data_IF_922276276553
#
_entry.id   IF_922276276553
#
_cell.length_a   1.000
_cell.length_b   1.000
_cell.length_c   1.000
_cell.angle_alpha   90.00
_cell.angle_beta   90.00
_cell.angle_gamma   90.00
#
_symmetry.space_group_name_H-M   'P 1'
#
loop_
_entity.id
_entity.type
_entity.pdbx_description
1 polymer ?
#
# COMPACT_ATOMS: atom_id res chain seq x y z
N UNK A 1 12.67 -45.26 15.07
CA UNK A 1 12.36 -43.84 14.36
C UNK A 1 10.77 -43.67 14.38
N UNK A 2 10.34 -45.04 14.23
CA UNK A 2 8.57 -44.15 13.69
C UNK A 2 7.77 -44.15 14.87
N UNK A 3 8.19 -44.70 16.43
CA UNK A 3 7.58 -44.19 17.72
C UNK A 3 7.26 -42.47 17.55
N UNK A 4 8.35 -41.89 17.44
CA UNK A 4 8.63 -40.65 17.31
C UNK A 4 7.78 -40.13 16.28
N UNK A 5 7.67 -40.42 15.03
CA UNK A 5 6.78 -39.77 14.31
C UNK A 5 5.14 -39.94 14.77
N UNK A 6 5.20 -40.91 15.17
CA UNK A 6 3.67 -41.04 15.15
C UNK A 6 2.90 -40.42 16.68
N UNK A 7 4.04 -40.25 17.53
CA UNK A 7 3.46 -39.39 18.61
C UNK A 7 3.65 -38.02 18.06
N UNK A 8 4.59 -37.63 17.39
CA UNK A 8 4.64 -35.70 16.83
C UNK A 8 3.36 -35.78 15.99
N UNK A 9 2.77 -36.25 15.30
CA UNK A 9 1.75 -36.44 14.24
C UNK A 9 0.43 -36.38 15.27
N UNK A 10 0.43 -37.66 16.62
CA UNK A 10 -1.12 -37.46 17.19
C UNK A 10 -0.67 -36.01 17.76
N UNK A 11 0.27 -35.69 18.46
CA UNK A 11 0.62 -34.34 19.30
C UNK A 11 0.40 -33.10 18.27
N UNK A 12 0.94 -32.77 16.82
CA UNK A 12 0.43 -32.10 15.99
C UNK A 12 -0.98 -31.83 15.87
N UNK A 13 -1.89 -33.27 15.42
CA UNK A 13 -3.05 -32.88 15.47
C UNK A 13 -3.93 -32.66 16.51
N UNK A 14 -3.10 -32.98 18.14
CA UNK A 14 -4.29 -32.57 19.03
C UNK A 14 -4.06 -31.15 19.61
N UNK A 15 -2.30 -30.74 19.15
CA UNK A 15 -2.27 -29.46 19.28
C UNK A 15 -2.87 -28.33 18.41
N UNK A 16 -3.66 -28.79 16.84
CA UNK A 16 -4.36 -28.24 16.05
C UNK A 16 -5.54 -28.12 16.46
N UNK A 17 -6.32 -29.55 17.35
CA UNK A 17 -7.66 -29.80 17.15
C UNK A 17 -8.00 -28.69 18.65
N UNK A 18 -7.08 -28.34 19.57
CA UNK A 18 -7.38 -27.49 20.66
C UNK A 18 -6.88 -26.21 20.18
N UNK A 19 -6.38 -25.57 19.47
CA UNK A 19 -6.62 -23.90 19.02
C UNK A 19 -7.29 -23.46 18.02
N UNK A 20 -7.97 -24.54 17.12
CA UNK A 20 -9.27 -23.70 16.28
C UNK A 20 -10.32 -23.25 17.25
N UNK A 21 -10.68 -22.45 17.27
CA UNK A 21 -12.19 -21.93 17.82
C UNK A 21 -13.27 -22.56 17.02
N UNK A 22 -14.50 -22.80 17.59
CA UNK A 22 -15.97 -22.74 16.90
C UNK A 22 -15.76 -21.48 16.47
N UNK A 23 -16.71 -21.22 15.14
CA UNK A 23 -16.62 -20.44 14.20
C UNK A 23 -16.66 -18.59 14.87
N UNK A 24 -16.11 -17.65 14.49
CA UNK A 24 -16.79 -16.63 14.79
C UNK A 24 -18.22 -16.79 14.98
N UNK A 25 -19.28 -15.84 15.45
CA UNK A 25 -20.10 -16.18 15.86
C UNK A 25 -20.86 -15.11 14.87
N UNK A 26 -20.50 -14.08 14.47
CA UNK A 26 -21.17 -13.12 13.28
C UNK A 26 -21.12 -14.10 11.75
N UNK A 27 -20.14 -14.76 11.66
CA UNK A 27 -20.03 -15.24 10.27
C UNK A 27 -21.13 -16.30 10.42
N UNK A 28 -21.59 -17.12 11.46
CA UNK A 28 -22.64 -18.02 11.20
C UNK A 28 -23.84 -17.32 11.21
N UNK A 29 -24.10 -16.13 12.20
CA UNK A 29 -25.34 -15.24 12.40
C UNK A 29 -25.35 -14.70 10.62
N UNK A 30 -24.54 -14.37 9.92
CA UNK A 30 -24.42 -13.99 8.73
C UNK A 30 -25.32 -15.02 7.59
N UNK A 31 -23.80 -16.34 7.71
CA UNK A 31 -24.96 -17.69 6.79
C UNK A 31 -26.04 -18.00 7.04
N UNK A 32 -26.51 -17.92 8.47
CA UNK A 32 -28.18 -18.20 8.63
C UNK A 32 -28.93 -17.29 8.21
N UNK A 33 -28.71 -15.98 8.48
CA UNK A 33 -29.48 -15.02 8.04
C UNK A 33 -29.81 -15.09 6.43
N UNK A 34 -29.05 -14.75 5.78
CA UNK A 34 -28.24 -15.58 4.35
C UNK A 34 -29.40 -16.65 3.65
N UNK A 35 -29.31 -17.84 4.75
CA UNK A 35 -30.58 -19.07 4.17
C UNK A 35 -31.68 -18.64 4.57
N UNK A 36 -31.87 -17.73 5.72
CA UNK A 36 -33.21 -17.80 5.88
C UNK A 36 -34.38 -16.87 4.91
N UNK A 37 -33.52 -15.52 4.31
CA UNK A 37 -33.95 -14.82 3.58
C UNK A 37 -34.51 -15.17 1.94
N UNK A 38 -33.27 -16.43 1.41
CA UNK A 38 -33.79 -17.39 0.39
C UNK A 38 -35.07 -17.80 1.11
N UNK A 39 -34.94 -18.38 2.10
CA UNK A 39 -36.38 -19.70 2.75
C UNK A 39 -37.72 -18.85 2.87
N UNK A 40 -37.41 -17.29 2.94
CA UNK A 40 -38.69 -16.46 3.11
C UNK A 40 -39.47 -16.54 1.64
N UNK A 41 -39.13 -16.42 0.29
CA UNK A 41 -39.49 -17.07 -0.70
C UNK A 41 -40.57 -17.96 -0.79
N UNK A 42 -40.55 -18.34 0.14
CA UNK A 42 -41.71 -20.11 0.03
C UNK A 42 -42.60 -19.49 0.67
N UNK A 43 -42.52 -18.27 1.27
CA UNK A 43 -43.89 -17.81 1.82
C UNK A 43 -44.85 -17.42 1.14
N UNK A 44 -44.25 -17.34 -0.71
CA UNK A 44 -45.17 -16.84 -1.09
C UNK A 44 -45.91 -17.59 -2.67
N UNK A 45 -45.66 -19.32 -2.25
CA UNK A 45 -45.85 -20.28 -2.76
C UNK A 45 -46.93 -20.17 -3.59
N UNK A 46 -47.85 -20.08 -2.67
CA UNK A 46 -49.74 -20.08 -3.11
C UNK A 46 -50.12 -19.01 -3.56
N UNK A 47 -49.33 -17.64 -4.26
CA UNK A 47 -49.58 -16.59 -4.30
C UNK A 47 -49.91 -16.59 -6.11
N UNK A 48 -50.97 -16.15 -7.00
CA UNK A 48 -50.86 -16.89 -7.85
C UNK A 48 -49.94 -15.78 -9.24
N UNK A 49 -49.94 -14.62 -8.30
CA UNK A 49 -49.20 -13.81 -9.11
C UNK A 49 -47.36 -14.28 -9.14
N UNK A 50 -47.01 -14.32 -8.49
CA UNK A 50 -45.44 -15.27 -8.35
C UNK A 50 -45.33 -15.93 -9.22
N UNK A 51 -43.98 -16.02 -9.56
CA UNK A 51 -43.05 -16.74 -10.28
C UNK A 51 -43.19 -18.35 -10.35
N UNK A 52 -43.97 -18.96 -9.11
CA UNK A 52 -44.12 -20.22 -8.96
C UNK A 52 -45.34 -21.09 -9.75
N UNK A 53 -45.98 -20.02 -10.39
CA UNK A 53 -46.79 -20.50 -11.23
C UNK A 53 -46.66 -20.88 -13.06
N UNK A 54 -45.11 -20.90 -13.21
CA UNK A 54 -44.80 -21.49 -14.43
C UNK A 54 -45.80 -20.85 -15.98
N UNK A 55 -46.63 -20.08 -15.59
CA UNK A 55 -47.43 -19.98 -16.90
C UNK A 55 -46.31 -19.40 -17.94
N UNK A 56 -45.58 -18.39 -18.01
CA UNK A 56 -45.12 -17.85 -18.67
C UNK A 56 -43.42 -17.84 -19.03
N UNK A 57 -42.42 -17.71 -19.94
CA UNK A 57 -41.37 -18.19 -20.34
C UNK A 57 -40.44 -17.04 -19.39
N UNK A 58 -40.86 -15.95 -19.11
CA UNK A 58 -40.46 -15.44 -17.97
C UNK A 58 -40.05 -15.58 -16.41
N UNK A 59 -41.49 -16.29 -15.97
CA UNK A 59 -41.54 -16.81 -14.64
C UNK A 59 -40.51 -18.28 -14.89
N UNK A 60 -40.55 -18.90 -15.96
CA UNK A 60 -39.89 -20.20 -15.63
C UNK A 60 -38.24 -19.76 -15.95
N UNK A 61 -38.34 -18.86 -16.85
CA UNK A 61 -36.49 -18.43 -16.37
C UNK A 61 -36.34 -17.59 -14.64
N UNK A 62 -37.19 -17.01 -14.50
CA UNK A 62 -37.00 -16.48 -12.98
C UNK A 62 -37.04 -18.01 -12.01
N UNK A 63 -38.16 -18.53 -12.36
CA UNK A 63 -37.92 -20.01 -11.58
C UNK A 63 -36.38 -20.80 -11.44
N UNK A 64 -35.74 -21.01 -12.95
CA UNK A 64 -34.49 -21.35 -13.06
C UNK A 64 -33.36 -20.31 -12.25
N UNK A 65 -33.59 -19.11 -12.08
CA UNK A 65 -32.62 -18.58 -11.76
C UNK A 65 -32.57 -18.71 -10.09
N UNK A 66 -33.67 -18.45 -9.42
CA UNK A 66 -34.17 -19.21 -8.16
C UNK A 66 -33.62 -20.41 -7.80
N UNK A 67 -33.74 -21.46 -8.34
CA UNK A 67 -33.15 -22.84 -8.08
C UNK A 67 -31.72 -22.51 -8.09
N UNK A 68 -31.22 -22.09 -9.30
CA UNK A 68 -29.07 -22.13 -8.52
C UNK A 68 -28.91 -21.38 -8.06
N UNK A 69 -29.65 -20.44 -7.54
CA UNK A 69 -28.78 -19.15 -6.54
C UNK A 69 -29.43 -19.97 -5.01
N UNK A 70 -30.38 -20.34 -4.88
CA UNK A 70 -30.73 -21.56 -3.79
C UNK A 70 -29.71 -22.37 -3.67
N UNK A 71 -29.48 -23.49 -4.93
CA UNK A 71 -28.55 -24.28 -4.93
C UNK A 71 -27.08 -23.93 -4.13
N UNK A 72 -26.68 -22.88 -4.55
CA UNK A 72 -25.38 -22.24 -4.61
C UNK A 72 -25.20 -22.15 -3.24
N UNK A 73 -26.38 -20.86 -2.59
CA UNK A 73 -26.71 -20.75 -1.05
C UNK A 73 -26.38 -21.97 -0.06
N UNK A 74 -26.90 -23.10 -0.80
CA UNK A 74 -26.86 -24.38 -0.03
C UNK A 74 -25.49 -25.28 0.27
N UNK A 75 -25.12 -25.23 -0.99
CA UNK A 75 -23.55 -25.36 -0.71
C UNK A 75 -22.56 -24.26 -0.38
N UNK A 76 -22.50 -23.38 -0.31
CA UNK A 76 -22.01 -21.79 0.54
C UNK A 76 -22.02 -22.24 2.02
N UNK A 77 -23.57 -22.32 2.58
CA UNK A 77 -23.83 -22.75 4.06
C UNK A 77 -23.22 -23.71 4.45
N UNK A 78 -23.41 -25.39 3.55
CA UNK A 78 -22.22 -26.51 3.67
C UNK A 78 -21.24 -26.09 3.78
N UNK A 79 -20.51 -25.33 2.93
CA UNK A 79 -19.07 -24.58 3.22
C UNK A 79 -18.76 -24.30 4.18
N UNK A 80 -19.13 -23.33 4.74
CA UNK A 80 -19.58 -22.03 6.07
C UNK A 80 -19.28 -22.99 6.89
N UNK A 81 -20.52 -24.68 7.42
CA UNK A 81 -20.11 -25.37 8.40
C UNK A 81 -19.21 -26.39 8.14
N UNK A 82 -18.05 -26.41 7.07
CA UNK A 82 -17.48 -27.36 7.07
C UNK A 82 -15.43 -26.38 7.29
N UNK A 83 -15.86 -25.32 7.11
CA UNK A 83 -14.53 -24.46 6.90
C UNK A 83 -13.90 -24.05 8.41
N UNK A 84 -12.63 -24.43 7.98
CA UNK A 84 -11.83 -24.13 9.21
C UNK A 84 -11.88 -22.89 9.79
N UNK A 85 -11.91 -23.05 11.56
CA UNK A 85 -12.30 -21.14 12.17
C UNK A 85 -11.12 -20.97 12.15
N UNK A 86 -10.80 -19.33 12.40
CA UNK A 86 -9.33 -18.47 12.36
C UNK A 86 -8.64 -19.10 13.33
N UNK A 87 -7.30 -19.36 12.87
CA UNK A 87 -6.11 -19.84 13.70
C UNK A 87 -5.87 -18.58 14.98
N UNK A 88 -6.44 -18.67 16.28
CA UNK A 88 -5.84 -17.87 17.39
C UNK A 88 -4.36 -18.16 17.66
N UNK A 89 -3.75 -17.31 17.40
CA UNK A 89 -2.15 -17.65 17.54
C UNK A 89 -2.28 -17.94 19.22
N UNK A 90 -1.72 -18.73 19.66
CA UNK A 90 -1.28 -18.47 21.63
C UNK A 90 -1.12 -16.81 21.76
N UNK A 91 -1.80 -16.56 22.91
CA UNK A 91 -1.18 -15.31 23.22
C UNK A 91 0.04 -15.32 23.69
N UNK A 92 0.93 -14.90 23.17
CA UNK A 92 2.49 -14.76 22.74
C UNK A 92 2.50 -13.67 24.19
N UNK A 93 3.12 -13.90 25.23
CA UNK A 93 3.46 -12.62 26.23
C UNK A 93 3.73 -12.11 25.55
N UNK A 94 3.20 -10.78 25.43
CA UNK A 94 3.69 -9.35 24.57
C UNK A 94 4.82 -9.47 25.57
N UNK A 95 6.29 -9.69 25.50
CA UNK A 95 7.42 -9.00 25.79
C UNK A 95 6.97 -7.88 24.68
N UNK A 96 6.68 -6.82 25.44
CA UNK A 96 6.61 -5.08 25.07
C UNK A 96 8.30 -5.60 24.92
N UNK A 97 8.43 -5.37 23.26
CA UNK A 97 9.19 -4.86 22.48
C UNK A 97 9.60 -3.58 23.36
N UNK A 98 10.59 -3.60 24.09
CA UNK A 98 10.94 -2.66 25.64
C UNK A 98 11.00 -1.14 24.01
N UNK A 99 10.19 -0.24 24.26
CA UNK A 99 9.91 1.10 23.27
C UNK A 99 11.18 1.41 22.91
N UNK A 100 11.74 0.77 22.02
CA UNK A 100 12.82 0.72 21.63
C UNK A 100 13.17 1.93 21.03
N UNK A 101 14.30 2.93 22.69
CA UNK A 101 14.56 3.97 21.95
C UNK A 101 14.78 4.47 20.77
N UNK A 102 14.07 5.42 19.75
CA UNK A 102 14.07 6.24 18.87
C UNK A 102 15.60 7.08 18.71
N UNK A 103 16.60 6.09 19.55
CA UNK A 103 18.29 6.78 19.77
C UNK A 103 18.60 6.78 18.24
N UNK A 104 18.45 7.54 17.50
CA UNK A 104 19.45 8.09 16.13
C UNK A 104 20.67 7.37 17.02
N UNK A 105 20.95 6.59 15.45
CA UNK A 105 22.43 6.79 15.18
C UNK A 105 21.86 6.96 13.39
N UNK A 106 21.65 8.18 13.19
CA UNK A 106 21.33 9.02 12.32
C UNK A 106 22.79 9.47 12.05
N UNK A 107 23.57 8.58 11.00
CA UNK A 107 24.72 8.86 10.11
C UNK A 107 24.45 10.59 10.05
N UNK A 108 25.19 11.13 10.69
CA UNK A 108 25.53 12.74 11.01
C UNK A 108 25.97 13.11 8.83
N UNK A 109 24.78 12.57 8.08
CA UNK A 109 25.46 13.22 6.03
C UNK A 109 24.97 14.39 6.81
N UNK A 110 25.77 15.32 6.76
CA UNK A 110 25.66 16.65 6.50
C UNK A 110 25.37 17.31 4.78
N UNK A 111 24.29 17.29 4.49
CA UNK A 111 24.94 18.03 2.97
C UNK A 111 24.87 17.31 1.52
N UNK A 112 25.01 15.81 1.48
CA UNK A 112 24.71 14.89 0.92
C UNK A 112 23.56 14.88 -0.14
N UNK A 113 22.70 15.62 -0.85
CA UNK A 113 21.76 15.21 -1.79
C UNK A 113 21.38 13.90 -2.29
N UNK A 114 20.78 13.81 -1.53
CA UNK A 114 19.34 12.27 -2.05
C UNK A 114 19.62 11.64 -3.05
N UNK A 115 19.95 12.06 -4.06
CA UNK A 115 19.89 11.72 -4.81
C UNK A 115 21.78 11.66 -5.88
N UNK A 116 22.58 12.15 -5.10
CA UNK A 116 24.15 12.43 -5.34
C UNK A 116 24.70 11.12 -5.03
N UNK A 117 24.90 10.19 -6.02
CA UNK A 117 25.45 8.63 -6.14
C UNK A 117 24.49 7.94 -6.27
N UNK A 118 22.79 8.27 -6.22
CA UNK A 118 21.94 7.15 -6.22
C UNK A 118 22.00 5.82 -7.19
N UNK A 119 22.59 6.35 -8.25
CA UNK A 119 23.35 5.38 -9.39
C UNK A 119 24.14 4.49 -9.04
N UNK A 120 25.15 5.08 -8.65
CA UNK A 120 26.54 4.34 -7.89
C UNK A 120 26.00 3.38 -7.09
N UNK A 121 24.91 3.54 -5.71
CA UNK A 121 24.30 3.19 -4.92
C UNK A 121 23.74 1.68 -5.99
N UNK A 122 22.98 1.77 -6.41
CA UNK A 122 21.88 0.96 -7.22
C UNK A 122 22.77 0.07 -8.05
N UNK A 123 24.01 0.54 -8.67
CA UNK A 123 24.57 -0.39 -9.29
C UNK A 123 25.33 -1.33 -8.57
N UNK A 124 26.08 -1.13 -7.27
CA UNK A 124 26.37 -1.91 -6.49
C UNK A 124 25.35 -2.77 -6.05
N UNK A 125 24.27 -2.21 -5.85
CA UNK A 125 22.90 -3.61 -5.21
C UNK A 125 22.69 -4.26 -6.64
N UNK A 126 22.77 -4.25 -7.92
CA UNK A 126 22.50 -4.48 -8.90
C UNK A 126 22.50 -5.87 -9.04
N UNK A 127 23.99 -6.31 -8.53
CA UNK A 127 24.40 -7.65 -8.68
C UNK A 127 23.73 -8.53 -7.75
N UNK A 128 22.99 -7.92 -6.51
CA UNK A 128 22.39 -8.70 -5.42
C UNK A 128 21.01 -8.80 -5.60
N UNK A 129 20.50 -8.05 -6.72
CA UNK A 129 19.03 -8.23 -7.03
C UNK A 129 18.56 -9.12 -8.49
N UNK A 130 20.13 -9.31 -9.10
CA UNK A 130 20.02 -10.41 -9.85
C UNK A 130 20.59 -11.73 -9.47
N UNK A 131 19.78 -12.39 -8.97
CA UNK A 131 20.23 -14.02 -8.87
C UNK A 131 20.89 -15.23 -9.50
N UNK A 132 22.00 -15.82 -9.25
CA UNK A 132 22.90 -16.49 -10.28
C UNK A 132 22.01 -17.57 -10.61
N UNK A 133 20.89 -18.29 -9.40
CA UNK A 133 19.70 -18.87 -10.27
C UNK A 133 19.02 -18.59 -11.08
N UNK A 134 19.10 -19.61 -12.14
CA UNK A 134 18.23 -19.37 -13.86
C UNK A 134 16.53 -19.27 -13.23
N UNK A 135 16.02 -19.90 -12.11
CA UNK A 135 14.62 -19.99 -11.76
C UNK A 135 14.35 -19.09 -10.94
N UNK A 136 15.22 -18.37 -10.22
CA UNK A 136 14.78 -16.62 -10.00
C UNK A 136 14.91 -15.55 -10.74
N UNK A 137 16.12 -15.59 -11.64
CA UNK A 137 15.95 -14.65 -12.49
C UNK A 137 14.42 -14.59 -13.63
N UNK A 138 14.22 -16.25 -14.37
CA UNK A 138 13.23 -15.68 -14.64
C UNK A 138 11.84 -14.86 -13.98
N UNK A 139 11.32 -15.37 -12.75
CA UNK A 139 10.64 -14.57 -11.53
C UNK A 139 10.95 -13.68 -12.14
N UNK A 140 11.93 -12.94 -11.93
CA UNK A 140 12.51 -11.56 -11.77
C UNK A 140 11.85 -10.97 -13.15
N UNK A 141 12.22 -11.60 -14.18
CA UNK A 141 11.50 -11.23 -15.59
C UNK A 141 10.31 -11.00 -15.75
N UNK A 142 9.67 -12.05 -14.90
CA UNK A 142 8.19 -12.11 -14.96
C UNK A 142 7.21 -10.57 -14.22
N UNK A 143 7.91 -10.49 -13.01
CA UNK A 143 8.10 -9.68 -12.39
C UNK A 143 7.73 -8.23 -12.86
N UNK A 144 8.92 -8.08 -13.99
CA UNK A 144 8.90 -6.82 -14.72
C UNK A 144 7.60 -7.03 -15.40
N UNK A 145 7.78 -7.64 -16.53
CA UNK A 145 6.37 -8.07 -17.24
C UNK A 145 5.41 -7.70 -16.63
N UNK A 146 4.66 -8.27 -15.35
CA UNK A 146 3.05 -7.82 -15.12
C UNK A 146 3.92 -6.47 -14.52
N UNK A 147 4.36 -5.53 -14.03
CA UNK A 147 5.03 -4.21 -13.83
C UNK A 147 4.65 -3.92 -14.78
N UNK A 148 5.06 -3.32 -16.40
CA UNK A 148 4.72 -3.22 -17.60
C UNK A 148 3.62 -3.89 -17.91
N UNK A 149 3.02 -4.49 -17.86
CA UNK A 149 1.34 -5.11 -18.05
C UNK A 149 0.57 -4.32 -17.18
N UNK A 150 0.93 -4.23 -16.10
CA UNK A 150 0.13 -3.30 -15.09
C UNK A 150 -0.27 -1.18 -15.43
N UNK A 151 1.34 -1.34 -15.83
CA UNK A 151 1.25 0.40 -17.06
C UNK A 151 0.37 0.29 -17.74
N UNK A 152 0.48 -0.66 -18.80
CA UNK A 152 -0.25 -0.60 -20.16
C UNK A 152 -1.74 -0.70 -19.35
N UNK A 153 -2.03 -1.36 -18.84
CA UNK A 153 -3.37 -0.73 -18.09
C UNK A 153 -3.83 0.01 -17.29
N UNK A 154 -3.13 0.70 -17.07
CA UNK A 154 -3.05 1.99 -16.18
C UNK A 154 -3.97 3.00 -17.29
N UNK A 155 -3.07 2.99 -18.34
CA UNK A 155 -3.36 4.03 -18.93
C UNK A 155 -4.57 3.64 -20.22
N UNK A 156 -4.67 1.87 -20.51
CA UNK A 156 -5.98 1.71 -20.87
C UNK A 156 -7.32 2.12 -20.45
N UNK A 157 -7.35 1.81 -18.99
CA UNK A 157 -8.43 2.10 -18.24
C UNK A 157 -9.41 3.61 -18.43
N UNK A 158 -8.63 4.92 -18.11
CA UNK A 158 -9.06 6.08 -19.32
C UNK A 158 -9.83 5.78 -20.39
N UNK A 159 -9.35 5.39 -21.06
CA UNK A 159 -9.19 5.31 -22.36
C UNK A 159 -10.54 4.44 -22.70
N UNK A 160 -10.58 3.18 -22.03
CA UNK A 160 -12.20 2.30 -22.06
C UNK A 160 -13.28 3.71 -21.48
N UNK A 161 -13.12 4.00 -20.19
CA UNK A 161 -14.31 4.91 -20.49
C UNK A 161 -14.95 5.87 -20.85
N UNK A 162 -13.66 6.81 -21.74
CA UNK A 162 -14.10 7.69 -22.76
C UNK A 162 -14.80 6.51 -23.73
N UNK A 163 -14.27 5.86 -23.94
CA UNK A 163 -15.06 5.13 -25.20
C UNK A 163 -16.34 4.89 -24.82
N UNK A 164 -16.47 4.25 -23.42
CA UNK A 164 -17.99 4.01 -22.88
C UNK A 164 -19.20 5.28 -22.84
N UNK A 165 -18.48 6.54 -22.24
CA UNK A 165 -19.11 7.37 -22.26
C UNK A 165 -19.70 8.17 -24.09
N UNK A 166 -18.49 7.80 -24.71
CA UNK A 166 -18.87 8.42 -25.91
C UNK A 166 -19.77 7.55 -26.81
N UNK A 167 -20.00 6.32 -26.71
CA UNK A 167 -20.84 5.45 -27.32
C UNK A 167 -22.84 5.48 -26.18
N UNK A 168 -22.38 6.07 -24.93
CA UNK A 168 -23.81 6.70 -24.18
C UNK A 168 -24.07 7.62 -24.47
N UNK A 169 -23.67 8.79 -25.68
CA UNK A 169 -23.91 9.77 -25.66
C UNK A 169 -25.07 10.00 -27.17
N UNK A 170 -25.59 9.97 -26.72
CA UNK A 170 -27.04 10.15 -27.75
C UNK A 170 -26.75 10.81 -29.18
N UNK A 171 -26.63 10.19 -30.77
CA UNK A 171 -26.23 10.97 -31.79
C UNK A 171 -25.15 10.71 -32.42
N UNK A 172 -24.31 10.19 -31.69
CA UNK A 172 -22.81 10.07 -32.24
C UNK A 172 -22.06 8.89 -33.23
N UNK A 173 -22.44 7.40 -32.60
CA UNK A 173 -22.93 6.13 -33.16
C UNK A 173 -24.30 5.10 -32.88
N UNK A 174 -24.16 4.45 -33.43
CA UNK A 174 -25.38 3.39 -33.62
C UNK A 174 -24.96 2.54 -32.36
N UNK A 175 -25.95 2.25 -31.55
CA UNK A 175 -25.91 1.55 -30.28
C UNK A 175 -25.82 0.07 -30.59
N UNK A 176 -24.63 -0.23 -31.14
CA UNK A 176 -24.53 -1.73 -30.80
C UNK A 176 -23.73 -2.23 -29.66
N UNK A 177 -24.83 -2.45 -28.81
CA UNK A 177 -24.30 -3.57 -26.97
C UNK A 177 -23.32 -3.42 -26.50
N UNK A 178 -23.50 -1.64 -25.94
CA UNK A 178 -22.54 -1.17 -24.76
C UNK A 178 -22.28 -2.26 -23.88
N UNK A 179 -23.17 -3.60 -23.58
CA UNK A 179 -22.46 -4.24 -22.25
C UNK A 179 -21.18 -5.15 -22.30
N UNK A 180 -20.66 -5.00 -24.11
CA UNK A 180 -18.78 -5.73 -24.12
C UNK A 180 -18.09 -5.17 -23.37
N UNK A 181 -18.22 -3.20 -23.71
CA UNK A 181 -17.18 -2.62 -23.51
C UNK A 181 -17.31 -2.53 -22.12
N UNK A 182 -18.67 -2.57 -21.38
CA UNK A 182 -18.51 -2.56 -19.61
C UNK A 182 -17.85 -2.98 -18.91
N UNK A 183 -18.09 -4.65 -19.52
CA UNK A 183 -17.38 -6.37 -19.21
C UNK A 183 -16.03 -5.72 -18.86
N UNK A 184 -15.57 -5.71 -20.22
CA UNK A 184 -13.99 -4.95 -20.56
C UNK A 184 -13.53 -4.17 -19.44
N UNK A 185 -14.04 -2.64 -19.49
CA UNK A 185 -13.43 -1.80 -18.47
C UNK A 185 -13.43 -2.19 -17.02
N UNK A 186 -14.95 -3.11 -16.33
CA UNK A 186 -14.90 -3.73 -15.11
C UNK A 186 -13.38 -4.47 -14.82
N UNK A 187 -13.24 -5.97 -15.94
CA UNK A 187 -12.02 -6.45 -16.27
C UNK A 187 -11.01 -5.62 -16.04
N UNK A 188 -10.75 -5.14 -16.79
CA UNK A 188 -9.80 -3.94 -16.63
C UNK A 188 -9.43 -3.11 -15.38
N UNK A 189 -10.34 -2.40 -14.85
CA UNK A 189 -10.54 -2.07 -13.59
C UNK A 189 -10.22 -3.02 -12.15
N UNK A 190 -10.41 -4.12 -12.14
CA UNK A 190 -10.21 -5.45 -11.51
C UNK A 190 -8.49 -5.24 -11.93
N UNK A 191 -8.57 -6.01 -12.58
CA UNK A 191 -6.74 -6.23 -13.02
C UNK A 191 -6.00 -4.99 -12.79
N UNK A 192 -6.34 -3.51 -12.56
CA UNK A 192 -5.81 -2.17 -11.93
C UNK A 192 -5.70 -1.83 -10.63
N UNK A 193 -6.72 -2.52 -10.14
CA UNK A 193 -7.18 -2.54 -9.09
C UNK A 193 -8.34 -1.50 -9.05
N UNK A 194 -9.59 -1.38 -7.51
CA UNK A 194 -10.60 -0.42 -7.86
C UNK A 194 -9.55 1.26 -7.01
N UNK A 195 -10.42 2.58 -7.20
CA UNK A 195 -9.67 3.67 -7.18
C UNK A 195 -9.81 3.94 -5.57
N UNK A 196 -9.86 3.03 -4.91
CA UNK A 196 -9.60 3.52 -3.41
C UNK A 196 -8.52 2.58 -2.77
N UNK A 197 -7.71 2.11 -3.18
CA UNK A 197 -6.49 1.35 -2.76
C UNK A 197 -5.73 0.74 -2.88
N UNK A 198 -5.13 1.11 -4.47
CA UNK A 198 -4.37 0.36 -5.38
C UNK A 198 -3.89 -1.04 -5.47
N UNK A 199 -4.81 -2.01 -5.08
CA UNK A 199 -4.46 -3.25 -5.31
C UNK A 199 -5.37 -4.21 -6.34
N UNK A 200 -4.57 -3.88 -7.70
CA UNK A 200 -5.25 -4.41 -8.55
C UNK A 200 -4.75 -6.05 -8.72
N UNK A 201 -5.25 -7.35 -9.08
CA UNK A 201 -4.97 -8.25 -9.73
C UNK A 201 -3.12 -8.55 -9.75
N UNK A 202 -3.29 -7.66 -11.03
CA UNK A 202 -1.85 -7.79 -11.14
C UNK A 202 -0.63 -7.26 -9.95
N UNK A 203 -1.20 -6.16 -9.65
CA UNK A 203 -0.32 -5.66 -8.17
C UNK A 203 0.26 -7.20 -7.28
N UNK A 204 -1.11 -7.80 -6.50
CA UNK A 204 -1.00 -8.90 -6.53
C UNK A 204 -0.98 -10.06 -6.56
N UNK A 205 -0.39 -10.17 -7.84
CA UNK A 205 0.73 -11.36 -8.22
C UNK A 205 2.02 -11.28 -8.25
N UNK A 206 2.20 -9.64 -8.87
CA UNK A 206 3.39 -9.07 -8.93
C UNK A 206 4.20 -9.35 -7.53
N UNK A 207 3.02 -8.73 -6.44
CA UNK A 207 3.43 -8.79 -4.58
C UNK A 207 3.86 -10.11 -3.99
N UNK A 208 3.05 -11.08 -4.75
CA UNK A 208 3.57 -12.68 -4.20
C UNK A 208 4.35 -12.95 -5.13
N UNK A 209 4.68 -13.34 -6.33
CA UNK A 209 6.51 -13.11 -6.95
C UNK A 209 7.18 -12.55 -6.33
N UNK A 210 7.12 -11.25 -5.74
CA UNK A 210 8.33 -10.41 -5.44
C UNK A 210 8.79 -11.07 -4.05
N UNK A 211 7.85 -11.84 -2.94
CA UNK A 211 7.78 -12.53 -1.64
C UNK A 211 9.44 -13.08 -1.75
N UNK A 212 8.94 -14.22 -2.99
CA UNK A 212 9.96 -15.36 -2.81
C UNK A 212 11.54 -14.89 -2.84
N UNK A 213 11.61 -13.78 -4.09
CA UNK A 213 13.03 -12.96 -4.20
C UNK A 213 13.28 -11.95 -3.23
N UNK A 214 12.90 -11.59 -2.72
CA UNK A 214 12.92 -10.70 -1.07
C UNK A 214 13.42 -11.38 -0.18
N UNK A 215 12.66 -12.61 -0.05
CA UNK A 215 13.62 -13.44 1.14
C UNK A 215 14.76 -13.95 0.82
N UNK A 216 15.14 -14.34 -0.51
CA UNK A 216 16.99 -14.72 -0.62
C UNK A 216 17.69 -13.91 -0.94
N UNK A 217 16.81 -12.46 -1.83
CA UNK A 217 18.27 -11.44 -1.65
C UNK A 217 18.54 -11.24 0.10
N UNK A 218 17.75 -11.13 0.97
CA UNK A 218 17.27 -10.60 2.38
C UNK A 218 18.37 -11.97 2.83
N UNK A 219 17.88 -12.93 2.75
CA UNK A 219 19.16 -13.96 3.15
C UNK A 219 20.75 -13.97 2.97
N UNK A 220 20.44 -13.90 1.82
CA UNK A 220 22.20 -13.87 0.96
C UNK A 220 22.71 -12.35 1.61
N UNK A 221 22.34 -11.35 1.67
CA UNK A 221 22.70 -10.44 2.06
C UNK A 221 22.90 -10.41 3.60
N UNK A 222 21.85 -10.58 4.67
CA UNK A 222 22.45 -11.19 5.89
C UNK A 222 23.73 -11.72 6.21
N UNK A 223 23.84 -12.91 5.58
CA UNK A 223 25.11 -14.25 5.51
C UNK A 223 26.03 -13.14 5.04
N UNK A 224 26.24 -13.12 4.16
CA UNK A 224 27.18 -12.26 3.57
C UNK A 224 27.89 -10.63 4.30
N UNK A 225 26.70 -9.96 4.80
CA UNK A 225 27.34 -9.08 5.86
C UNK A 225 27.52 -9.60 6.79
N UNK A 226 27.11 -10.92 8.16
CA UNK A 226 27.54 -11.49 9.05
C UNK A 226 28.82 -12.27 8.60
N UNK A 227 29.13 -13.01 7.12
CA UNK A 227 30.79 -13.48 6.97
C UNK A 227 31.26 -12.31 6.64
N UNK A 228 31.44 -10.91 6.34
CA UNK A 228 32.32 -10.11 6.39
C UNK A 228 32.63 -9.77 7.71
N UNK A 229 31.60 -9.46 8.91
CA UNK A 229 31.72 -9.10 10.33
C UNK A 229 32.72 -9.98 10.72
N UNK A 230 32.92 -11.59 10.85
CA UNK A 230 33.87 -12.26 10.82
C UNK A 230 34.94 -11.94 10.94
N UNK A 231 34.87 -11.44 9.14
CA UNK A 231 36.32 -11.61 8.89
C UNK A 231 37.19 -9.98 8.91
N UNK A 232 36.49 -9.52 9.86
CA UNK A 232 37.56 -8.28 10.57
C UNK A 232 38.28 -8.65 11.54
N UNK A 233 39.07 -7.48 12.11
CA UNK A 233 40.19 -7.83 13.25
C UNK A 233 39.75 -7.72 14.62
N UNK A 234 40.36 -8.47 15.04
CA UNK A 234 40.05 -8.65 16.30
C UNK A 234 39.94 -7.43 17.47
N UNK A 235 40.95 -6.24 16.72
CA UNK A 235 41.16 -4.93 17.61
C UNK A 235 40.05 -3.82 17.12
N UNK A 236 39.26 -4.65 15.94
CA UNK A 236 37.85 -3.95 15.38
C UNK A 236 37.03 -4.22 16.15
N UNK A 237 36.77 -5.48 16.81
CA UNK A 237 35.93 -6.19 17.64
C UNK A 237 35.70 -5.31 19.06
N UNK A 238 36.90 -5.51 19.47
CA UNK A 238 37.48 -4.91 21.19
C UNK A 238 36.65 -3.85 21.60
N UNK A 239 37.01 -2.77 20.30
CA UNK A 239 36.37 -1.42 19.99
C UNK A 239 35.14 -1.08 20.19
N UNK A 240 34.24 -2.00 19.96
CA UNK A 240 32.84 -1.75 19.32
C UNK A 240 32.05 -2.82 20.59
N UNK A 241 30.43 -2.36 20.63
CA UNK A 241 29.91 -3.05 21.09
C UNK A 241 29.01 -4.24 20.19
N UNK A 242 29.17 -4.95 20.34
CA UNK A 242 28.84 -6.25 19.07
C UNK A 242 27.21 -6.24 18.96
N UNK A 243 26.40 -6.03 19.84
CA UNK A 243 25.08 -5.41 19.78
C UNK A 243 24.77 -4.66 18.91
N UNK A 244 24.62 -3.57 19.64
CA UNK A 244 25.20 -1.98 18.72
C UNK A 244 25.40 -2.51 16.91
N UNK A 245 26.45 -2.55 16.74
CA UNK A 245 26.64 -2.97 15.55
C UNK A 245 25.85 -4.01 14.33
N UNK A 246 25.78 -4.90 14.97
CA UNK A 246 24.58 -5.98 14.47
C UNK A 246 23.42 -4.95 14.16
N UNK A 247 22.91 -4.37 15.04
CA UNK A 247 21.59 -4.09 15.03
C UNK A 247 21.94 -2.44 14.02
N UNK A 248 22.96 -1.87 13.90
CA UNK A 248 22.99 -0.94 12.69
C UNK A 248 23.00 -2.03 11.30
N UNK A 249 24.30 -2.99 11.21
CA UNK A 249 24.06 -3.79 10.02
C UNK A 249 22.44 -4.47 10.06
N UNK A 250 21.83 -4.73 10.42
CA UNK A 250 20.58 -5.35 10.07
C UNK A 250 19.41 -4.11 10.02
N UNK A 251 19.49 -2.96 10.45
CA UNK A 251 18.82 -2.02 10.56
C UNK A 251 19.21 -1.35 8.92
N UNK A 252 20.50 -1.08 8.57
CA UNK A 252 21.08 -0.70 7.09
C UNK A 252 21.06 -1.32 6.41
N UNK A 253 21.19 -2.88 6.37
CA UNK A 253 20.19 -3.76 5.35
C UNK A 253 18.84 -3.19 4.62
N UNK A 254 18.37 -3.49 5.77
CA UNK A 254 16.67 -3.41 5.66
C UNK A 254 16.15 -2.67 5.21
N UNK A 255 16.93 -1.26 5.61
CA UNK A 255 16.65 -0.06 4.54
C UNK A 255 17.58 0.11 3.41
N UNK A 256 18.48 -0.13 3.00
CA UNK A 256 19.09 -0.27 1.62
C UNK A 256 17.96 -1.17 1.02
N UNK A 257 17.52 -2.26 1.07
CA UNK A 257 16.78 -3.02 0.33
C UNK A 257 15.60 -2.13 0.06
N UNK A 258 14.94 -1.73 1.27
CA UNK A 258 13.74 -0.95 1.46
C UNK A 258 13.76 -0.01 0.41
N UNK A 259 14.74 0.83 0.41
CA UNK A 259 14.64 1.80 -0.53
C UNK A 259 14.83 1.45 -2.13
N UNK A 260 15.79 0.50 -2.36
CA UNK A 260 15.84 -0.44 -3.92
C UNK A 260 14.27 -0.40 -3.72
N UNK A 261 13.47 -1.25 -3.14
CA UNK A 261 12.56 -1.40 -3.56
C UNK A 261 11.67 -0.46 -3.92
N UNK A 262 11.17 0.73 -3.03
CA UNK A 262 10.81 1.74 -3.67
C UNK A 262 11.16 2.66 -4.81
N UNK A 263 12.43 2.08 -5.13
CA UNK A 263 12.91 3.09 -6.54
C UNK A 263 12.26 2.36 -7.56
N UNK A 264 12.50 0.74 -7.27
CA UNK A 264 12.38 0.43 -8.62
C UNK A 264 10.81 -0.14 -8.79
N UNK A 265 9.86 -0.06 -7.72
CA UNK A 265 8.60 -0.37 -8.06
C UNK A 265 7.59 0.75 -7.64
N UNK A 266 8.04 2.04 -7.00
CA UNK A 266 6.76 3.44 -6.87
C UNK A 266 8.03 4.55 -7.97
N UNK A 267 9.49 4.89 -7.44
CA UNK A 267 9.50 6.15 -8.33
C UNK A 267 9.75 6.07 -9.73
N UNK A 268 10.85 4.70 -10.17
CA UNK A 268 11.06 4.46 -11.79
C UNK A 268 9.65 4.77 -12.27
N UNK A 269 8.73 4.04 -11.95
CA UNK A 269 7.25 3.69 -12.60
C UNK A 269 6.31 4.87 -12.88
N UNK A 270 6.59 5.63 -11.63
CA UNK A 270 5.78 7.02 -11.58
C UNK A 270 6.46 7.61 -12.60
N UNK A 271 7.64 7.94 -13.13
CA UNK A 271 8.50 9.13 -14.05
C UNK A 271 7.79 8.27 -14.93
N UNK A 272 8.09 6.55 -14.95
CA UNK A 272 7.46 6.36 -16.70
C UNK A 272 6.09 6.79 -16.81
N UNK A 273 5.25 6.31 -15.39
CA UNK A 273 3.79 6.93 -15.71
C UNK A 273 3.67 8.09 -16.57
N UNK A 274 4.75 9.22 -15.56
CA UNK A 274 4.27 10.42 -16.08
C UNK A 274 4.96 10.83 -17.28
N UNK A 275 5.90 10.64 -17.92
CA UNK A 275 5.97 10.35 -19.13
C UNK A 275 5.35 10.08 -20.19
N UNK A 276 4.64 8.89 -20.19
CA UNK A 276 3.72 8.28 -20.95
C UNK A 276 2.58 9.10 -21.30
N UNK A 277 2.35 9.33 -19.84
CA UNK A 277 0.51 10.91 -20.09
C UNK A 277 1.01 11.75 -20.82
N UNK A 278 2.22 12.13 -20.62
CA UNK A 278 2.34 13.55 -21.31
C UNK A 278 2.81 13.15 -22.33
N UNK A 279 3.18 12.29 -23.40
CA UNK A 279 3.24 11.60 -24.54
C UNK A 279 1.67 11.25 -25.42
N UNK A 280 1.31 10.85 -24.30
CA UNK A 280 -0.33 10.29 -24.87
C UNK A 280 -0.90 11.14 -24.85
N UNK A 281 -1.21 12.44 -23.64
CA UNK A 281 -1.78 13.82 -24.00
C UNK A 281 -1.69 14.84 -25.04
N UNK A 282 -0.50 14.79 -25.90
CA UNK A 282 0.22 15.21 -26.66
C UNK A 282 -0.48 14.94 -28.15
N UNK A 283 -0.45 13.84 -28.10
CA UNK A 283 -1.16 12.83 -29.64
C UNK A 283 -2.33 13.13 -29.56
N UNK A 284 -2.89 12.86 -28.53
CA UNK A 284 -4.29 12.60 -28.44
C UNK A 284 -5.24 14.09 -28.43
N UNK A 285 -4.61 14.86 -27.57
CA UNK A 285 -5.52 15.75 -27.77
C UNK A 285 -4.56 17.62 -28.44
N UNK A 286 -3.51 17.85 -27.37
CA UNK A 286 -2.78 18.84 -28.40
C UNK A 286 -1.52 18.78 -27.32
N UNK A 287 -0.55 19.66 -28.15
CA UNK A 287 0.47 19.75 -27.09
C UNK A 287 0.51 21.13 -26.23
N UNK A 288 -0.65 21.83 -25.89
CA UNK A 288 -1.04 22.73 -25.17
C UNK A 288 -1.55 21.96 -23.43
N UNK A 289 -2.35 20.68 -23.95
CA UNK A 289 -2.69 19.91 -22.72
C UNK A 289 -1.48 19.16 -22.20
N UNK A 290 -0.96 18.47 -22.83
CA UNK A 290 0.92 17.58 -22.76
C UNK A 290 1.63 18.91 -21.47
N UNK A 291 1.60 20.23 -22.02
CA UNK A 291 2.34 21.58 -21.25
C UNK A 291 1.41 21.75 -19.70
N UNK A 292 0.05 21.88 -19.71
CA UNK A 292 -0.55 21.95 -18.44
C UNK A 292 -0.19 20.98 -17.31
N UNK A 293 -0.31 19.64 -17.70
CA UNK A 293 -0.08 18.65 -17.23
C UNK A 293 1.61 18.34 -16.69
N UNK A 294 2.26 18.89 -17.73
CA UNK A 294 3.47 19.00 -17.47
C UNK A 294 4.04 19.87 -16.30
N UNK A 295 3.78 21.07 -16.61
CA UNK A 295 3.83 22.48 -15.82
C UNK A 295 3.24 22.09 -14.13
N UNK A 296 1.90 21.63 -14.15
CA UNK A 296 1.40 21.25 -12.73
C UNK A 296 1.73 19.67 -12.46
N UNK A 297 2.39 18.63 -12.56
CA UNK A 297 3.56 17.85 -12.32
C UNK A 297 4.95 18.36 -11.85
N UNK A 298 5.26 19.00 -12.74
CA UNK A 298 6.80 20.28 -12.04
C UNK A 298 6.59 20.77 -10.58
N UNK A 299 5.62 21.74 -10.77
CA UNK A 299 5.65 22.51 -9.65
C UNK A 299 5.15 21.62 -8.49
N UNK A 300 4.10 20.60 -8.72
CA UNK A 300 3.97 19.67 -7.48
C UNK A 300 4.91 18.81 -6.80
N UNK A 301 6.18 18.56 -7.64
CA UNK A 301 7.20 17.84 -7.19
C UNK A 301 7.91 19.05 -6.53
N UNK A 302 8.71 20.06 -7.30
CA UNK A 302 9.42 20.87 -7.16
C UNK A 302 9.29 21.67 -5.34
N UNK A 303 7.42 21.51 -5.47
CA UNK A 303 6.90 22.21 -3.90
C UNK A 303 7.21 21.09 -3.00
N UNK A 304 6.88 20.51 -3.33
CA UNK A 304 6.93 18.88 -2.33
C UNK A 304 8.14 18.47 -1.79
N UNK A 305 9.06 19.06 -2.75
CA UNK A 305 10.65 18.62 -2.46
C UNK A 305 11.42 19.63 -0.83
N UNK A 306 10.73 21.03 -2.00
CA UNK A 306 11.14 22.08 -1.10
C UNK A 306 10.62 22.08 0.66
N UNK A 307 9.13 22.03 0.59
CA UNK A 307 8.42 22.13 1.60
C UNK A 307 8.78 20.36 2.35
N UNK A 308 9.53 19.53 1.94
CA UNK A 308 10.04 18.02 3.20
C UNK A 308 10.95 18.68 3.47
N UNK A 309 12.08 18.94 2.81
CA UNK A 309 13.41 19.26 2.98
C UNK A 309 13.32 20.23 4.78
N UNK A 310 12.18 21.32 4.04
CA UNK A 310 12.48 22.85 5.44
C UNK A 310 11.65 21.65 6.33
N UNK A 311 10.88 20.72 6.34
CA UNK A 311 9.94 20.11 7.54
C UNK A 311 10.49 18.99 8.14
N UNK A 312 12.19 19.06 7.68
CA UNK A 312 12.64 17.48 8.01
C UNK A 312 13.58 17.97 9.24
N UNK A 313 13.62 19.48 9.71
CA UNK A 313 14.38 20.18 10.71
C UNK A 313 13.35 20.07 12.03
N UNK A 314 11.62 20.21 12.01
CA UNK A 314 10.84 20.04 12.63
C UNK A 314 11.07 18.75 13.58
N UNK A 315 10.44 17.68 12.34
CA UNK A 315 10.63 16.41 12.94
C UNK A 315 11.90 16.13 14.07
N UNK A 316 13.13 16.53 13.24
CA UNK A 316 14.59 16.59 14.13
C UNK A 316 14.60 16.98 15.44
N UNK A 317 14.26 17.99 15.77
CA UNK A 317 13.69 18.77 17.10
C UNK A 317 12.71 17.92 17.61
N UNK A 318 11.44 17.36 17.60
CA UNK A 318 10.44 16.34 17.69
C UNK A 318 11.45 15.27 18.39
N UNK A 319 11.84 14.47 17.63
CA UNK A 319 12.51 13.61 17.92
C UNK A 319 13.63 13.55 19.41
N UNK A 320 14.22 14.97 18.99
CA UNK A 320 15.32 15.25 20.27
C UNK A 320 14.50 15.39 21.50
N UNK A 321 13.50 15.78 21.40
CA UNK A 321 12.26 16.41 22.50
C UNK A 321 12.13 14.93 23.49
N UNK A 322 11.53 14.24 21.98
CA UNK A 322 10.91 12.77 22.53
C UNK A 322 11.99 11.75 23.38
N UNK A 323 13.02 11.68 22.76
CA UNK A 323 14.30 10.94 23.23
C UNK A 323 14.63 11.48 24.60
N UNK A 324 14.59 12.60 24.88
CA UNK A 324 15.04 13.57 25.89
C UNK A 324 13.89 13.47 26.79
N UNK A 325 12.60 13.34 27.00
CA UNK A 325 11.40 13.13 27.78
C UNK A 325 11.69 11.74 28.13
N UNK A 326 11.67 10.71 27.43
CA UNK A 326 12.08 8.74 27.42
C UNK A 326 12.92 8.85 28.58
N UNK A 327 14.32 9.33 28.55
CA UNK A 327 15.52 9.69 28.87
C UNK A 327 15.44 10.36 30.29
N UNK A 328 14.28 11.10 30.61
CA UNK A 328 14.26 11.25 32.41
C UNK A 328 13.31 10.66 32.43
N UNK A 329 12.28 9.75 31.92
CA UNK A 329 11.42 9.39 32.87
C UNK A 329 12.08 7.66 32.74
N UNK A 330 12.75 7.10 32.46
CA UNK A 330 13.71 6.10 32.22
C UNK A 330 14.80 6.27 33.91
N UNK A 331 15.23 7.25 33.88
CA UNK A 331 16.23 7.74 34.78
C UNK A 331 15.46 7.54 36.34
N UNK A 332 14.26 8.34 36.26
CA UNK A 332 13.19 8.52 37.36
C UNK A 332 12.94 7.03 37.94
N UNK A 333 12.79 6.52 37.04
CA UNK A 333 11.96 4.56 37.10
C UNK A 333 13.41 4.21 37.75
N UNK A 334 14.53 4.30 37.05
CA UNK A 334 15.66 3.09 37.72
C UNK A 334 16.07 3.99 39.15
N UNK A 335 15.86 4.90 39.37
CA UNK A 335 16.23 5.57 40.41
C UNK A 335 15.25 6.10 41.31
N UNK A 336 14.13 4.82 41.08
CA UNK A 336 12.91 5.13 42.14
C UNK A 336 13.29 5.15 43.53
N UNK A 337 13.89 4.10 43.81
CA UNK A 337 14.00 4.07 45.30
C UNK A 337 14.54 5.61 46.02
N UNK A 338 15.75 6.33 45.45
CA UNK A 338 16.05 7.33 45.76
C UNK A 338 14.87 8.86 45.70
N UNK A 339 13.78 8.75 44.89
CA UNK A 339 12.42 9.65 44.64
C UNK A 339 11.85 9.11 45.60
N UNK A 340 11.47 7.93 46.15
CA UNK A 340 10.85 7.53 47.28
C UNK A 340 11.22 8.10 48.67
N UNK A 341 12.76 7.87 48.85
CA UNK A 341 13.51 7.85 49.95
C UNK A 341 13.21 10.27 50.29
N UNK A 342 13.29 10.76 49.23
CA UNK A 342 13.31 12.09 49.14
C UNK A 342 11.87 12.43 49.34
N UNK A 343 10.53 11.91 49.09
CA UNK A 343 9.01 12.26 48.86
C UNK A 343 9.20 13.28 47.59
N UNK A 344 10.01 13.20 46.54
CA UNK A 344 10.12 13.68 45.64
C UNK A 344 8.96 13.18 44.18
N UNK A 345 8.05 12.45 44.75
CA UNK A 345 7.03 11.93 43.05
C UNK A 345 6.56 12.82 42.26
N UNK A 346 5.84 13.85 42.92
CA UNK A 346 5.05 15.20 42.55
C UNK A 346 6.40 15.98 41.65
N UNK A 347 7.44 16.16 42.37
CA UNK A 347 8.64 17.35 41.63
C UNK A 347 8.64 16.14 40.15
N UNK A 348 9.19 14.95 40.41
CA UNK A 348 9.74 14.28 39.14
C UNK A 348 8.38 14.14 38.02
N UNK A 349 7.43 14.33 38.31
CA UNK A 349 6.08 13.99 37.69
C UNK A 349 5.56 15.36 36.85
N UNK A 350 6.02 16.34 37.58
CA UNK A 350 6.14 17.70 37.46
C UNK A 350 7.33 18.15 36.26
N UNK A 351 8.48 17.46 36.63
CA UNK A 351 9.55 17.37 35.37
C UNK A 351 9.25 16.88 34.36
N UNK A 352 8.74 15.68 34.39
CA UNK A 352 7.81 15.06 33.30
C UNK A 352 6.65 15.67 32.27
N UNK A 353 5.97 16.19 33.04
CA UNK A 353 4.96 16.61 32.25
C UNK A 353 5.40 18.23 31.75
N UNK A 354 6.34 19.34 32.38
CA UNK A 354 7.19 19.96 31.48
C UNK A 354 8.03 19.45 30.20
N UNK A 355 8.33 18.03 30.19
CA UNK A 355 8.88 17.49 28.71
C UNK A 355 8.01 17.21 28.27
N UNK A 356 7.13 16.78 28.49
CA UNK A 356 6.19 16.35 27.55
C UNK A 356 5.42 17.16 26.94
N UNK A 357 5.03 18.60 27.61
CA UNK A 357 4.68 19.91 27.22
C UNK A 357 5.30 20.47 25.86
N UNK A 358 6.62 20.35 26.24
CA UNK A 358 7.60 20.66 24.92
C UNK A 358 7.91 20.05 24.01
N UNK A 359 7.93 18.38 24.00
CA UNK A 359 7.68 17.48 23.26
C UNK A 359 5.71 17.72 22.20
N UNK A 360 4.84 17.90 22.55
CA UNK A 360 3.45 18.37 22.17
C UNK A 360 3.91 20.03 21.25
N UNK A 361 4.91 20.83 22.17
CA UNK A 361 4.99 21.86 20.70
C UNK A 361 5.53 21.36 19.50
N UNK A 362 6.57 20.87 19.80
CA UNK A 362 6.87 20.32 18.72
C UNK A 362 6.59 19.60 17.92
N UNK A 363 5.49 18.29 18.19
CA UNK A 363 4.93 17.72 17.52
C UNK A 363 3.61 18.25 16.56
N UNK A 364 3.29 19.83 17.37
CA UNK A 364 2.34 20.28 17.00
C UNK A 364 2.97 21.04 15.23
N UNK A 365 3.85 21.46 15.60
CA UNK A 365 4.50 22.01 14.56
C UNK A 365 4.99 21.04 13.04
N UNK A 366 5.41 19.86 13.55
CA UNK A 366 5.57 18.65 12.38
C UNK A 366 4.18 18.23 12.03
N UNK A 367 2.97 18.39 13.06
CA UNK A 367 1.63 17.89 12.23
C UNK A 367 1.48 19.02 11.27
N UNK A 368 1.15 20.35 12.15
CA UNK A 368 0.78 21.74 11.24
C UNK A 368 1.57 21.80 9.99
N UNK A 369 3.05 21.30 10.06
CA UNK A 369 3.65 21.50 8.65
C UNK A 369 3.39 20.44 7.49
N UNK A 370 3.28 19.28 8.20
CA UNK A 370 2.18 17.81 7.16
C UNK A 370 0.96 18.48 6.73
N UNK A 371 -0.04 19.24 7.35
CA UNK A 371 -1.14 20.06 7.14
C UNK A 371 -0.90 20.64 6.12
N UNK A 372 0.00 21.76 6.09
CA UNK A 372 0.52 22.55 5.28
C UNK A 372 0.81 22.64 3.89
N UNK A 373 1.63 21.33 3.87
CA UNK A 373 2.04 19.96 2.83
C UNK A 373 1.48 19.61 1.97
N UNK A 374 -0.04 18.99 2.51
CA UNK A 374 -0.97 18.41 2.14
C UNK A 374 -1.98 19.75 1.41
N UNK A 375 -1.84 20.64 1.78
CA UNK A 375 -3.01 21.66 1.69
C UNK A 375 -2.06 22.53 0.17
N UNK A 376 -0.82 22.61 0.61
CA UNK A 376 -0.22 23.12 -0.45
C UNK A 376 -0.17 21.82 -1.89
N UNK A 377 -0.29 20.99 -1.66
CA UNK A 377 -0.01 20.02 -2.58
C UNK A 377 -1.97 19.36 -3.58
N UNK A 378 -2.87 19.60 -2.49
CA UNK A 378 -4.10 19.55 -2.93
C UNK A 378 -4.53 21.11 -4.43
N UNK A 379 -3.68 22.48 -3.59
CA UNK A 379 -4.07 23.27 -4.32
C UNK A 379 -3.44 23.48 -5.85
N UNK A 380 -2.02 22.96 -6.02
CA UNK A 380 -1.80 22.73 -7.02
C UNK A 380 -2.48 21.87 -7.67
N UNK A 381 -2.83 20.65 -7.33
CA UNK A 381 -3.66 19.63 -8.30
C UNK A 381 -5.01 20.37 -8.60
N UNK A 382 -5.79 20.93 -7.60
CA UNK A 382 -7.06 21.51 -8.03
C UNK A 382 -6.65 22.43 -9.21
N UNK A 383 -5.55 23.52 -8.76
CA UNK A 383 -5.73 24.29 -9.98
C UNK A 383 -5.53 23.99 -11.29
N UNK A 384 -3.94 22.88 -11.28
CA UNK A 384 -4.11 22.16 -12.67
C UNK A 384 -4.91 21.57 -13.26
N UNK A 385 -6.46 21.11 -12.56
CA UNK A 385 -7.49 20.32 -13.08
C UNK A 385 -7.89 21.44 -13.49
N UNK A 386 -8.52 22.25 -12.79
CA UNK A 386 -9.35 23.32 -12.80
C UNK A 386 -8.84 24.04 -14.48
N UNK A 387 -7.56 24.54 -14.35
CA UNK A 387 -7.33 24.73 -15.74
C UNK A 387 -7.65 23.97 -17.11
N UNK A 388 -6.72 22.38 -16.40
CA UNK A 388 -7.02 21.82 -17.52
C UNK A 388 -8.61 21.33 -18.35
N UNK A 389 -9.65 21.26 -17.11
CA UNK A 389 -11.28 20.74 -17.49
C UNK A 389 -11.79 22.35 -18.14
N UNK A 390 -11.24 23.36 -17.91
CA UNK A 390 -11.66 24.46 -18.43
C UNK A 390 -11.40 24.87 -19.77
N UNK A 391 -10.21 24.26 -19.80
CA UNK A 391 -9.82 24.14 -21.78
C UNK A 391 -10.03 23.27 -22.41
N UNK A 392 -10.43 22.18 -21.77
CA UNK A 392 -11.36 20.84 -22.66
C UNK A 392 -12.40 21.20 -22.61
N UNK A 393 -13.08 21.96 -21.81
CA UNK A 393 -14.80 22.30 -21.46
C UNK A 393 -14.79 23.37 -22.90
N UNK A 394 -13.97 24.48 -23.07
CA UNK A 394 -14.08 25.42 -24.33
C UNK A 394 -13.80 24.35 -25.56
N UNK A 395 -13.01 23.50 -25.75
CA UNK A 395 -13.16 22.58 -26.69
C UNK A 395 -13.51 21.62 -26.89
N UNK A 396 -14.91 21.50 -25.80
CA UNK A 396 -16.21 20.43 -26.45
C UNK A 396 -17.17 21.56 -26.86
N UNK A 397 -17.15 22.29 -26.34
CA UNK A 397 -18.34 23.14 -26.99
C UNK A 397 -17.87 23.77 -28.74
N UNK A 398 -16.57 23.80 -28.57
CA UNK A 398 -15.77 24.31 -30.15
C UNK A 398 -15.94 22.79 -31.10
N UNK A 399 -16.65 21.58 -30.27
CA UNK A 399 -16.78 20.83 -31.30
C UNK A 399 -15.76 19.73 -31.56
N UNK A 400 -14.30 20.31 -31.14
CA UNK A 400 -13.08 19.76 -31.54
C UNK A 400 -13.12 18.16 -30.58
N UNK A 401 -13.63 18.11 -29.60
CA UNK A 401 -13.70 17.43 -28.49
C UNK A 401 -15.16 16.80 -28.40
N UNK A 402 -14.82 15.32 -28.11
CA UNK A 402 -16.02 14.69 -27.36
C UNK A 402 -16.22 15.25 -25.62
N UNK A 403 -17.75 14.24 -25.49
CA UNK A 403 -17.63 14.38 -24.17
C UNK A 403 -17.00 13.05 -22.82
N UNK A 404 -16.42 12.31 -23.56
CA UNK A 404 -15.52 10.86 -23.40
C UNK A 404 -14.19 11.82 -23.08
N UNK A 405 -13.69 12.48 -24.03
CA UNK A 405 -12.52 12.99 -23.69
C UNK A 405 -11.98 13.83 -22.66
N UNK A 406 -12.81 14.52 -22.02
CA UNK A 406 -13.33 15.46 -20.74
C UNK A 406 -12.91 14.60 -19.43
N UNK A 407 -14.35 13.45 -19.53
CA UNK A 407 -13.74 12.56 -18.79
C UNK A 407 -12.60 11.50 -18.75
N UNK A 408 -11.45 11.39 -19.68
CA UNK A 408 -10.59 10.88 -19.72
C UNK A 408 -9.56 11.25 -19.17
N UNK A 409 -9.51 13.11 -19.41
CA UNK A 409 -8.70 13.98 -19.24
C UNK A 409 -8.60 14.23 -17.49
N UNK A 410 -10.06 14.16 -17.13
CA UNK A 410 -10.01 14.06 -15.80
C UNK A 410 -9.46 12.85 -14.88
N UNK A 411 -10.11 11.87 -15.44
CA UNK A 411 -9.58 10.70 -14.43
C UNK A 411 -8.05 10.06 -14.71
N UNK A 412 -7.58 10.21 -16.06
CA UNK A 412 -6.39 10.11 -15.85
C UNK A 412 -5.28 11.10 -15.40
N UNK A 413 -5.69 12.02 -15.28
CA UNK A 413 -4.71 13.38 -14.28
C UNK A 413 -4.91 13.11 -12.69
N UNK A 414 -6.18 12.68 -12.37
CA UNK A 414 -6.40 12.34 -10.93
C UNK A 414 -5.28 11.24 -10.48
N UNK A 415 -5.68 9.42 -11.46
CA UNK A 415 -4.43 8.21 -11.27
C UNK A 415 -3.24 8.77 -11.33
N UNK A 416 -2.32 10.17 -12.24
CA UNK A 416 -1.10 10.01 -11.98
C UNK A 416 -0.63 10.82 -10.65
N UNK A 417 -1.75 11.75 -9.79
CA UNK A 417 -1.43 12.24 -8.84
C UNK A 417 -1.55 11.26 -7.59
N UNK A 418 -2.43 9.90 -7.60
CA UNK A 418 -2.03 9.21 -6.39
C UNK A 418 -0.75 8.73 -6.13
N UNK A 419 0.06 7.91 -6.92
CA UNK A 419 1.28 7.67 -6.40
C UNK A 419 2.26 8.88 -6.27
N UNK A 420 2.08 10.46 -6.61
CA UNK A 420 2.85 11.46 -6.25
C UNK A 420 2.45 11.83 -4.95
N UNK A 421 1.80 11.68 -4.45
CA UNK A 421 1.19 11.40 -2.80
C UNK A 421 2.43 11.02 -2.21
N UNK A 422 2.73 10.12 -2.12
CA UNK A 422 3.99 9.00 -1.85
C UNK A 422 5.07 9.57 -2.07
N UNK A 423 5.29 10.55 -2.87
CA UNK A 423 6.81 10.74 -3.19
C UNK A 423 7.67 11.55 -2.04
N UNK A 424 6.47 12.02 -1.44
CA UNK A 424 7.57 13.22 0.27
C UNK A 424 8.02 12.05 0.47
N UNK A 425 7.31 10.89 0.93
CA UNK A 425 8.20 9.83 1.91
C UNK A 425 8.68 8.90 1.56
N UNK A 426 9.04 9.20 0.29
CA UNK A 426 9.84 7.89 -0.52
C UNK A 426 11.49 8.99 -0.58
N UNK A 427 11.21 10.73 -1.35
CA UNK A 427 12.06 11.54 -0.34
C UNK A 427 13.31 11.29 0.60
N UNK A 428 12.40 11.49 1.54
CA UNK A 428 12.79 11.10 2.76
C UNK A 428 13.45 10.18 3.45
N UNK A 429 12.89 9.17 2.71
CA UNK A 429 13.80 7.63 3.05
C UNK A 429 15.14 7.56 2.07
N UNK A 430 14.94 8.29 0.92
CA UNK A 430 16.22 8.64 0.07
C UNK A 430 17.40 9.30 1.03
N UNK A 431 16.73 10.39 1.07
CA UNK A 431 17.69 11.51 1.89
C UNK A 431 18.35 11.45 3.02
#
# INVERSE_FOLDING_TARGET
MDVSFFVLRIESARYFKAHVTRHSFGLLLFWSLAFVIENLSFISWYNPHWWFGRNTRIQEAEFGLFISRYVIMVLIFLLGLKGPGLYQPPPVPVQEEPTLLEGSSVINRRGQSAFKGLWQKTKMLWPFLWPSDRALQVKVIVCFGILGAGRAVNVLVPYMYKIIVNHLTPGKVAITDPWHLILIYVALRFLQGGGTGGIGLLSNIKAFLWIRIQQFTSRTLQVRLFAHLHSLSLNWHLNRKTGEVLRMVDRGANSIYNLLNYLLFNILPTFVDIGVAIVYFIFAFNGWFGLIVFVTMVLYVAMTVLITEWRTKYRREMNEKDNAAKAKAVDSLLNFETVKYYSGEDFEVERLDLAIKDYQHCEWDTIASLALLNTAQNSIITAGLLTGTLYCGKLVVEGKLGVGDFVLFVTYTIQLYVPLNFFGTYYRCVS
#
